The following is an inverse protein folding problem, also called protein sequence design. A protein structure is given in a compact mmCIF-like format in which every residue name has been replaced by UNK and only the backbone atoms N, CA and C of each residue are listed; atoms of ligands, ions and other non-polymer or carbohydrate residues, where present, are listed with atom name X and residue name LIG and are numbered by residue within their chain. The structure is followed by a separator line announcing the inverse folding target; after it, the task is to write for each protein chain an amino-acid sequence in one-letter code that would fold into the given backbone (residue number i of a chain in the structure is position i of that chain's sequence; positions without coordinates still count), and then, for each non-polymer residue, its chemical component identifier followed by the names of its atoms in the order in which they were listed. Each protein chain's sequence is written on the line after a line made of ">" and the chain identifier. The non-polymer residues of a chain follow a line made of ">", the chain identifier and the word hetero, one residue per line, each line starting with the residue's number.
data_IF_070583201483
#
_entry.id   IF_070583201483
#
_cell.length_a   1.000
_cell.length_b   1.000
_cell.length_c   1.000
_cell.angle_alpha   90.00
_cell.angle_beta   90.00
_cell.angle_gamma   90.00
#
_symmetry.space_group_name_H-M   'P 1'
#
loop_
_entity.id
_entity.type
_entity.pdbx_description
1 polymer ?
#
# COMPACT_ATOMS: atom_id res chain seq x y z
N UNK A 1 -9.37 -9.84 -20.46
CA UNK A 1 -9.79 -10.28 -19.15
C UNK A 1 -11.53 -9.94 -19.76
N UNK A 2 -12.20 -10.05 -19.94
CA UNK A 2 -14.25 -9.57 -19.93
C UNK A 2 -14.58 -8.55 -19.34
N UNK A 3 -14.30 -7.39 -20.08
CA UNK A 3 -14.65 -5.88 -18.85
C UNK A 3 -16.32 -5.97 -18.75
N UNK A 4 -17.19 -7.18 -19.22
CA UNK A 4 -18.49 -7.53 -19.23
C UNK A 4 -19.07 -8.84 -19.02
N UNK A 5 -19.82 -8.23 -17.81
CA UNK A 5 -20.55 -9.95 -17.15
C UNK A 5 -22.16 -10.03 -17.67
N UNK A 6 -22.58 -11.07 -17.28
CA UNK A 6 -24.12 -11.63 -17.54
C UNK A 6 -24.24 -11.39 -15.43
N UNK A 7 -25.43 -10.62 -15.23
CA UNK A 7 -25.86 -10.82 -14.10
C UNK A 7 -26.89 -11.95 -13.39
N UNK A 8 -27.06 -12.66 -14.32
CA UNK A 8 -28.30 -13.72 -14.19
C UNK A 8 -27.46 -15.00 -14.36
N UNK A 9 -26.78 -15.60 -15.74
CA UNK A 9 -26.04 -16.57 -15.29
C UNK A 9 -24.84 -16.51 -14.70
N UNK A 10 -24.21 -17.91 -14.57
CA UNK A 10 -23.33 -18.26 -13.58
C UNK A 10 -21.78 -17.85 -14.50
N UNK A 11 -20.75 -17.38 -13.83
CA UNK A 11 -19.70 -16.17 -14.66
C UNK A 11 -18.74 -17.48 -15.39
N UNK A 12 -18.64 -18.94 -14.80
CA UNK A 12 -18.08 -20.08 -15.05
C UNK A 12 -18.60 -20.45 -16.69
N UNK A 13 -19.99 -20.18 -16.75
CA UNK A 13 -20.50 -20.24 -18.46
C UNK A 13 -21.34 -18.86 -19.47
N UNK A 14 -20.12 -18.16 -18.93
CA UNK A 14 -20.60 -17.04 -19.46
C UNK A 14 -19.82 -16.50 -20.99
N UNK A 15 -20.31 -17.14 -22.68
CA UNK A 15 -20.00 -16.71 -23.78
C UNK A 15 -20.12 -15.57 -24.03
N UNK A 16 -19.48 -15.06 -24.57
CA UNK A 16 -20.29 -13.34 -25.52
C UNK A 16 -20.23 -13.80 -26.95
N UNK A 17 -22.11 -13.63 -27.16
CA UNK A 17 -22.29 -13.19 -28.49
C UNK A 17 -22.78 -11.44 -29.23
N UNK A 18 -22.31 -11.77 -30.21
CA UNK A 18 -23.46 -10.14 -30.73
C UNK A 18 -24.47 -10.48 -31.37
N UNK A 19 -25.19 -9.64 -31.11
CA UNK A 19 -26.84 -9.99 -31.50
C UNK A 19 -26.77 -9.18 -33.02
N UNK A 20 -27.78 -9.27 -33.91
CA UNK A 20 -27.72 -9.38 -35.18
C UNK A 20 -28.06 -7.44 -34.92
N UNK A 21 -28.22 -7.05 -34.08
CA UNK A 21 -28.55 -5.36 -33.44
C UNK A 21 -27.22 -4.98 -33.26
N UNK A 22 -25.76 -6.15 -33.14
CA UNK A 22 -24.94 -5.82 -32.87
C UNK A 22 -24.37 -5.05 -31.24
N UNK A 23 -25.53 -5.41 -30.17
CA UNK A 23 -25.20 -5.26 -29.04
C UNK A 23 -24.80 -6.52 -28.10
N UNK A 24 -24.02 -6.70 -27.64
CA UNK A 24 -23.09 -7.66 -27.40
C UNK A 24 -23.47 -8.34 -26.02
N UNK A 25 -24.61 -9.61 -26.32
CA UNK A 25 -25.63 -10.43 -25.52
C UNK A 25 -25.07 -11.56 -24.61
N UNK A 26 -25.38 -12.12 -23.55
CA UNK A 26 -24.83 -13.56 -23.43
C UNK A 26 -25.36 -14.79 -23.77
N UNK A 27 -24.19 -15.73 -24.56
CA UNK A 27 -24.78 -16.61 -25.09
C UNK A 27 -26.01 -17.67 -24.77
N UNK A 28 -26.05 -18.12 -23.27
CA UNK A 28 -26.74 -18.79 -22.54
C UNK A 28 -28.32 -17.96 -22.81
N UNK A 29 -28.64 -16.51 -21.87
CA UNK A 29 -30.12 -16.19 -21.58
C UNK A 29 -29.99 -15.23 -22.92
N UNK A 30 -29.00 -14.68 -23.69
CA UNK A 30 -29.88 -13.66 -24.77
C UNK A 30 -29.71 -12.24 -23.97
N UNK A 31 -29.57 -12.19 -23.00
CA UNK A 31 -29.36 -10.78 -22.35
C UNK A 31 -28.11 -10.01 -22.36
N UNK A 32 -28.79 -8.27 -22.49
CA UNK A 32 -27.26 -7.89 -22.75
C UNK A 32 -26.09 -7.61 -21.85
N UNK A 33 -25.13 -7.64 -21.98
CA UNK A 33 -23.97 -7.50 -20.71
C UNK A 33 -23.37 -6.21 -20.39
N UNK A 34 -23.30 -6.46 -19.21
CA UNK A 34 -23.32 -5.08 -18.49
C UNK A 34 -21.50 -5.13 -18.05
N UNK A 35 -21.17 -3.98 -18.28
CA UNK A 35 -20.36 -3.05 -17.89
C UNK A 35 -19.61 -3.48 -16.56
N UNK A 36 -18.40 -4.43 -16.47
CA UNK A 36 -17.91 -4.41 -15.29
C UNK A 36 -17.40 -3.12 -14.56
N UNK A 37 -17.62 -2.74 -12.64
CA UNK A 37 -16.83 -1.46 -12.47
C UNK A 37 -15.46 -1.50 -12.74
N UNK A 38 -14.62 -0.46 -13.30
CA UNK A 38 -13.11 -0.97 -13.43
C UNK A 38 -12.27 -0.51 -11.68
N UNK A 39 -13.55 0.12 -11.36
CA UNK A 39 -12.99 0.78 -9.64
C UNK A 39 -13.83 0.10 -8.63
N UNK A 40 -13.73 0.13 -7.60
CA UNK A 40 -14.31 -0.39 -6.53
C UNK A 40 -14.22 0.24 -5.49
N UNK A 41 -15.46 1.57 -5.60
CA UNK A 41 -15.14 2.74 -4.60
C UNK A 41 -14.85 2.45 -3.14
N UNK A 42 -15.26 0.96 -2.56
CA UNK A 42 -15.01 0.80 -1.43
C UNK A 42 -13.66 0.27 -1.07
N UNK A 43 -13.20 0.02 -2.20
CA UNK A 43 -11.78 -0.64 -1.94
C UNK A 43 -10.75 0.79 -1.68
N UNK A 44 -11.09 1.74 -2.59
CA UNK A 44 -10.43 3.25 -2.39
C UNK A 44 -10.51 3.84 -0.59
N UNK A 45 -11.85 3.66 -0.36
CA UNK A 45 -11.73 4.09 1.08
C UNK A 45 -11.44 3.81 2.22
N UNK A 46 -11.00 2.13 1.70
CA UNK A 46 -10.57 1.34 2.74
C UNK A 46 -9.37 1.15 2.62
N UNK A 47 -7.97 1.94 1.08
CA UNK A 47 -7.06 2.26 1.02
C UNK A 47 -6.87 3.41 1.72
N UNK A 48 -7.85 4.40 1.84
CA UNK A 48 -7.51 5.83 2.28
C UNK A 48 -7.49 5.84 3.81
N UNK A 49 -7.98 4.95 4.67
CA UNK A 49 -8.56 4.61 6.00
C UNK A 49 -7.39 4.31 6.30
N UNK A 50 -6.83 2.75 5.96
CA UNK A 50 -5.27 2.87 5.96
C UNK A 50 -4.29 2.78 6.04
N UNK A 51 -3.93 4.16 4.92
CA UNK A 51 -3.21 4.69 5.18
C UNK A 51 -2.74 5.76 6.28
N UNK A 52 -4.52 6.32 6.45
CA UNK A 52 -4.11 7.43 7.40
C UNK A 52 -3.87 7.17 9.08
N UNK A 53 -4.40 5.47 9.46
CA UNK A 53 -3.74 5.19 10.10
C UNK A 53 -2.33 4.41 10.51
N UNK A 54 -1.69 4.50 8.98
CA UNK A 54 0.04 3.64 8.86
C UNK A 54 0.54 4.94 9.09
N UNK A 55 0.10 6.45 8.92
CA UNK A 55 0.98 7.29 8.59
C UNK A 55 1.85 7.70 10.10
N UNK A 56 0.76 7.53 10.91
CA UNK A 56 1.60 8.15 11.95
C UNK A 56 2.63 6.99 12.87
N UNK A 57 2.42 6.01 12.55
CA UNK A 57 3.35 4.60 12.60
C UNK A 57 4.85 4.88 12.15
N UNK A 58 4.58 5.50 10.44
CA UNK A 58 5.53 5.85 9.56
C UNK A 58 6.53 6.68 9.97
N UNK A 59 5.38 8.17 10.61
CA UNK A 59 6.54 9.27 11.11
C UNK A 59 6.87 8.98 12.04
N UNK A 60 6.51 8.03 13.67
CA UNK A 60 7.33 7.72 14.71
C UNK A 60 8.92 6.66 13.96
N UNK A 61 8.59 5.76 13.40
CA UNK A 61 9.63 5.25 12.44
C UNK A 61 10.95 6.29 11.82
N UNK A 62 10.15 6.88 11.24
CA UNK A 62 11.46 7.82 10.81
C UNK A 62 12.05 8.41 11.84
N UNK A 63 10.96 9.20 12.89
CA UNK A 63 11.60 10.22 13.74
C UNK A 63 12.54 9.54 15.05
N UNK A 64 12.38 8.32 15.02
CA UNK A 64 13.24 7.22 15.78
C UNK A 64 14.40 7.04 14.97
N UNK A 65 14.59 6.63 13.78
CA UNK A 65 15.71 6.52 13.16
C UNK A 65 16.20 8.05 13.36
N UNK A 66 15.93 9.00 12.54
CA UNK A 66 16.69 10.21 12.74
C UNK A 66 17.37 10.53 14.36
N UNK A 67 16.88 10.22 15.40
CA UNK A 67 17.24 10.68 16.47
C UNK A 67 18.67 9.31 16.88
N UNK A 68 18.23 8.23 16.81
CA UNK A 68 19.26 7.60 16.53
C UNK A 68 20.80 7.41 15.65
N UNK A 69 20.24 8.42 14.78
CA UNK A 69 21.34 8.53 13.27
C UNK A 69 21.96 10.19 13.80
N UNK A 70 21.36 11.02 14.94
CA UNK A 70 21.81 12.29 15.11
C UNK A 70 23.03 12.03 16.40
N UNK A 71 22.97 10.93 17.07
CA UNK A 71 23.72 10.86 17.48
C UNK A 71 24.77 9.46 17.31
N UNK A 72 26.06 10.42 16.28
CA UNK A 72 26.87 10.00 16.02
C UNK A 72 27.86 9.98 17.69
N UNK A 73 28.35 8.95 18.01
CA UNK A 73 29.47 8.94 19.02
C UNK A 73 30.09 10.44 19.00
N UNK A 74 30.43 11.03 19.68
CA UNK A 74 31.67 12.49 20.38
C UNK A 74 32.58 11.27 19.08
N UNK A 75 32.68 11.68 17.88
CA UNK A 75 34.60 11.15 17.41
C UNK A 75 35.54 11.26 18.63
N UNK A 76 35.53 11.91 19.77
CA UNK A 76 36.31 12.29 20.76
C UNK A 76 37.06 11.39 21.55
N UNK A 77 37.49 10.45 21.04
CA UNK A 77 38.44 9.13 21.84
C UNK A 77 39.77 10.05 22.43
N UNK A 78 39.73 11.51 21.95
CA UNK A 78 40.67 12.45 22.37
C UNK A 78 40.37 12.78 24.05
N UNK A 79 38.82 13.13 24.06
CA UNK A 79 37.99 13.94 25.24
C UNK A 79 38.13 12.81 26.62
N UNK A 80 38.09 11.65 25.81
CA UNK A 80 37.99 10.30 26.74
C UNK A 80 39.32 9.96 27.35
N UNK A 81 40.98 10.25 26.37
CA UNK A 81 41.88 10.01 26.60
C UNK A 81 42.47 11.22 27.28
N UNK A 82 41.64 12.42 27.21
CA UNK A 82 42.14 13.16 28.56
C UNK A 82 41.79 13.32 30.07
N UNK A 83 40.36 12.86 29.85
CA UNK A 83 39.09 13.02 30.88
C UNK A 83 40.13 11.36 32.08
N UNK A 84 40.95 11.02 31.30
CA UNK A 84 41.90 9.21 31.92
C UNK A 84 42.87 10.02 32.38
N UNK A 85 43.90 10.42 31.80
CA UNK A 85 44.65 11.45 31.98
C UNK A 85 44.94 12.21 33.31
N UNK A 86 43.86 12.89 33.35
CA UNK A 86 43.61 14.24 34.41
C UNK A 86 43.53 13.31 35.57
N UNK A 87 42.44 12.06 35.70
CA UNK A 87 42.28 11.51 36.65
C UNK A 87 43.29 10.55 36.96
N UNK A 88 44.34 10.40 36.38
CA UNK A 88 45.68 8.94 36.69
C UNK A 88 46.84 10.28 37.57
N UNK A 89 46.56 11.33 36.99
CA UNK A 89 47.52 13.03 37.93
C UNK A 89 47.35 13.32 39.23
N UNK A 90 45.87 12.96 39.47
CA UNK A 90 45.28 13.36 40.41
C UNK A 90 45.49 11.91 41.78
N UNK A 91 46.09 11.12 41.97
CA UNK A 91 46.45 9.89 42.98
C UNK A 91 47.95 9.72 42.69
#
# INVERSE_FOLDING_TARGET
>A
MSRYYCPFCSSRYQFHKTSNEGVLICGLCGDPLVKKPLINSRRIIGAVAASAFLTPLIIMIIFVIKDFSKEKPPNNSDSLVQLTIEKLWTI
#
